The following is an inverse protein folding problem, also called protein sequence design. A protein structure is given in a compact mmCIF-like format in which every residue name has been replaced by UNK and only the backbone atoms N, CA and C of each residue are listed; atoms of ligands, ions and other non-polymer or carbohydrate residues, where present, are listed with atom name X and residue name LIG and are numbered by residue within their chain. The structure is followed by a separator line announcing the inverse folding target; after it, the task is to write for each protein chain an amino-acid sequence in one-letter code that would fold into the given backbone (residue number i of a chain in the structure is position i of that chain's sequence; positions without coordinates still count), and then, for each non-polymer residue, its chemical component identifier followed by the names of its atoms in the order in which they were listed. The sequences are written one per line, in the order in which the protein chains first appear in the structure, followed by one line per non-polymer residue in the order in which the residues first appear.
data_IF_615462131582
#
_entry.id   IF_615462131582
#
_cell.length_a   1.000
_cell.length_b   1.000
_cell.length_c   1.000
_cell.angle_alpha   90.00
_cell.angle_beta   90.00
_cell.angle_gamma   90.00
#
_symmetry.space_group_name_H-M   'P 1'
#
loop_
_entity.id
_entity.type
_entity.pdbx_description
1 polymer ?
#
# COMPACT_ATOMS: atom_id res chain seq x y z
N UNK A 1 3.43 29.77 -1.05
CA UNK A 1 2.69 28.66 -1.02
C UNK A 1 3.58 27.55 -0.87
N UNK A 2 3.38 26.49 0.12
CA UNK A 2 3.90 25.54 0.11
C UNK A 2 3.59 24.67 -0.76
N UNK A 3 4.42 24.08 -1.16
CA UNK A 3 4.76 23.08 -2.36
C UNK A 3 4.63 21.67 -2.10
N UNK A 4 3.69 20.42 -2.31
CA UNK A 4 3.68 19.72 -2.12
C UNK A 4 4.15 18.56 -3.35
N UNK A 5 4.27 17.40 -2.40
CA UNK A 5 5.22 16.30 -3.34
C UNK A 5 4.05 15.61 -4.08
N UNK A 6 4.09 15.28 -5.71
CA UNK A 6 3.53 14.73 -6.34
C UNK A 6 3.51 13.33 -6.52
N UNK A 7 4.42 12.58 -5.48
CA UNK A 7 4.30 11.37 -5.63
C UNK A 7 3.72 10.91 -4.11
N UNK A 8 4.07 11.41 -3.23
CA UNK A 8 3.47 10.97 -1.81
C UNK A 8 2.49 11.72 -1.37
N UNK A 9 2.68 13.28 -1.27
CA UNK A 9 1.38 14.10 -0.83
C UNK A 9 2.11 14.69 0.37
N UNK A 10 3.17 14.80 0.41
CA UNK A 10 4.12 15.04 1.85
C UNK A 10 4.37 16.52 1.20
N UNK A 11 4.31 17.59 2.60
CA UNK A 11 4.99 19.51 2.19
C UNK A 11 6.39 19.02 1.66
N UNK A 12 6.82 19.82 1.16
CA UNK A 12 8.03 19.99 0.57
C UNK A 12 8.76 20.60 1.61
N UNK A 13 10.17 19.79 2.01
CA UNK A 13 11.05 20.92 3.08
C UNK A 13 12.41 20.34 2.55
N UNK A 14 13.05 21.57 2.82
CA UNK A 14 14.63 21.31 3.04
C UNK A 14 15.64 21.04 4.16
N UNK A 15 14.85 20.98 5.30
CA UNK A 15 14.92 21.69 6.59
C UNK A 15 15.89 20.15 7.55
N UNK A 16 15.14 19.04 7.09
CA UNK A 16 15.50 17.81 7.79
C UNK A 16 15.93 16.82 6.56
N UNK A 17 16.46 16.26 6.45
CA UNK A 17 16.90 14.75 5.88
C UNK A 17 16.40 14.17 5.90
N UNK A 18 15.81 13.64 7.02
CA UNK A 18 15.39 12.59 7.55
C UNK A 18 13.69 12.25 7.19
N UNK A 19 13.37 13.54 7.26
CA UNK A 19 11.44 13.96 6.99
C UNK A 19 11.25 13.31 5.72
N UNK A 20 10.08 13.06 5.80
CA UNK A 20 9.04 13.34 4.94
C UNK A 20 8.52 14.58 3.95
N UNK A 21 8.72 14.64 2.73
CA UNK A 21 8.82 15.81 1.79
C UNK A 21 10.38 16.51 1.44
N UNK A 22 11.61 15.70 1.96
CA UNK A 22 12.53 16.38 2.03
C UNK A 22 13.36 16.60 0.65
N UNK A 23 13.80 17.91 0.07
CA UNK A 23 14.50 18.22 -1.00
C UNK A 23 15.48 18.74 -0.79
N UNK A 24 16.61 18.97 -1.50
CA UNK A 24 18.29 19.32 -1.63
C UNK A 24 17.30 20.63 -1.34
N UNK A 25 18.48 21.90 -1.17
CA UNK A 25 18.23 23.09 -1.03
C UNK A 25 18.48 23.43 -2.22
N UNK A 26 19.11 23.69 -2.71
CA UNK A 26 19.32 23.96 -4.43
C UNK A 26 18.25 23.63 -5.52
N UNK A 27 17.17 22.97 -4.67
CA UNK A 27 16.02 22.18 -5.71
C UNK A 27 14.83 22.79 -5.03
N UNK A 28 14.41 23.41 -4.02
CA UNK A 28 13.39 24.32 -3.15
C UNK A 28 12.60 24.72 -4.15
N UNK A 29 13.08 25.72 -5.56
CA UNK A 29 12.08 26.05 -6.61
C UNK A 29 11.50 25.13 -7.62
N UNK A 30 12.66 24.44 -7.79
CA UNK A 30 12.24 23.32 -9.58
C UNK A 30 11.41 22.13 -8.84
N UNK A 31 11.84 21.59 -7.56
CA UNK A 31 11.32 20.30 -7.53
C UNK A 31 10.22 19.69 -7.46
N UNK A 32 9.20 18.32 -8.16
CA UNK A 32 8.48 18.64 -8.24
C UNK A 32 7.61 17.44 -6.85
N UNK A 33 8.82 16.57 -6.83
CA UNK A 33 9.23 15.39 -5.78
C UNK A 33 10.25 15.54 -4.82
N UNK A 34 9.89 14.88 -4.09
CA UNK A 34 10.88 14.66 -2.65
C UNK A 34 11.72 13.57 -2.89
N UNK A 35 12.78 13.42 -2.60
CA UNK A 35 13.91 12.47 -2.47
C UNK A 35 13.69 11.69 -2.76
N UNK A 36 13.20 11.10 -1.43
CA UNK A 36 12.19 9.27 -1.85
C UNK A 36 11.20 9.37 -2.90
N UNK A 37 10.64 9.92 -3.49
CA UNK A 37 9.73 10.06 -4.34
C UNK A 37 10.48 9.57 -5.75
N UNK A 38 11.28 10.89 -5.74
CA UNK A 38 12.74 10.72 -7.17
C UNK A 38 13.52 9.83 -6.97
N UNK A 39 13.59 9.31 -6.02
CA UNK A 39 14.29 8.02 -6.14
C UNK A 39 13.53 6.13 -6.69
N UNK A 40 12.43 6.64 -5.83
CA UNK A 40 11.17 5.65 -6.41
C UNK A 40 11.32 5.59 -7.95
N UNK A 41 10.59 6.92 -8.87
CA UNK A 41 10.68 6.95 -9.82
C UNK A 41 11.74 6.36 -11.10
N UNK A 42 12.79 6.99 -10.51
CA UNK A 42 14.29 6.71 -11.34
C UNK A 42 14.85 6.02 -11.07
N UNK A 43 15.18 5.67 -9.68
CA UNK A 43 16.04 4.05 -9.77
C UNK A 43 15.97 3.06 -8.84
N UNK A 44 14.15 3.07 -9.07
CA UNK A 44 13.55 1.44 -8.22
C UNK A 44 13.73 1.96 -6.92
N UNK A 45 15.14 2.54 -6.34
CA UNK A 45 15.26 2.40 -4.92
C UNK A 45 14.05 2.68 -3.85
N UNK A 46 13.79 1.43 -3.34
CA UNK A 46 12.43 1.36 -2.11
C UNK A 46 13.42 1.72 -0.78
N UNK A 47 13.27 2.73 -0.37
CA UNK A 47 13.81 3.43 0.96
C UNK A 47 12.44 2.98 1.84
N UNK A 48 14.16 2.31 2.93
CA UNK A 48 13.32 1.40 4.28
C UNK A 48 12.22 2.58 5.21
N UNK A 49 10.95 2.67 4.84
CA UNK A 49 10.31 3.26 5.32
C UNK A 49 10.09 2.68 7.44
N UNK A 50 10.35 3.41 7.87
CA UNK A 50 10.07 3.12 9.27
C UNK A 50 8.80 2.64 9.03
N UNK A 51 8.63 1.59 9.88
CA UNK A 51 7.21 0.59 9.97
C UNK A 51 7.01 0.32 8.41
N UNK A 52 6.97 -1.35 8.55
CA UNK A 52 6.07 -2.46 8.32
C UNK A 52 5.16 -2.66 9.41
N UNK A 53 3.94 -1.72 8.61
CA UNK A 53 3.55 -2.22 10.66
C UNK A 53 3.32 -3.22 10.11
N UNK A 54 3.79 -4.85 10.99
CA UNK A 54 4.15 -5.99 11.09
C UNK A 54 2.40 -6.55 10.77
N UNK A 55 2.43 -7.66 9.83
CA UNK A 55 0.95 -7.89 9.53
C UNK A 55 0.06 -8.54 10.75
N UNK A 56 0.57 -9.19 11.88
CA UNK A 56 0.06 -8.87 13.36
C UNK A 56 -0.72 -7.56 14.06
N UNK A 57 0.71 -6.46 14.14
CA UNK A 57 0.02 -5.19 14.75
C UNK A 57 -1.19 -4.49 13.71
N UNK A 58 -1.05 -4.64 12.53
CA UNK A 58 -2.16 -4.25 11.76
C UNK A 58 -3.87 -5.12 12.08
N UNK A 59 -4.09 -6.59 11.87
CA UNK A 59 -4.53 -7.49 12.45
C UNK A 59 -5.45 -6.94 13.82
N UNK A 60 -4.29 -6.63 14.75
CA UNK A 60 -4.87 -6.66 16.00
C UNK A 60 -5.38 -5.18 16.26
N UNK A 61 -5.13 -4.09 15.56
CA UNK A 61 -5.52 -2.70 15.15
C UNK A 61 -7.27 -2.88 14.55
N UNK A 62 -7.41 -3.99 13.77
CA UNK A 62 -8.63 -3.90 12.94
C UNK A 62 -9.75 -5.05 13.97
N UNK A 63 -8.85 -5.83 14.51
CA UNK A 63 -9.91 -6.23 15.33
C UNK A 63 -10.56 -5.98 16.58
N UNK A 64 -9.60 -4.75 16.96
CA UNK A 64 -10.00 -3.78 18.15
C UNK A 64 -11.25 -2.59 18.05
N UNK A 65 -11.21 -2.50 16.27
CA UNK A 65 -12.04 -1.76 16.01
C UNK A 65 -13.73 -2.21 15.82
N UNK A 66 -14.55 -1.15 15.43
CA UNK A 66 -15.82 -2.18 15.45
C UNK A 66 -16.38 -1.40 14.02
N UNK A 67 -15.54 -1.82 13.27
CA UNK A 67 -15.70 -1.38 11.67
C UNK A 67 -16.22 -2.55 10.40
N UNK A 68 -16.74 -2.34 9.59
CA UNK A 68 -16.58 -2.91 8.45
C UNK A 68 -15.33 -3.50 7.96
N UNK A 69 -14.94 -4.67 7.37
CA UNK A 69 -13.56 -4.58 6.52
C UNK A 69 -14.00 -5.61 5.51
N UNK A 70 -13.27 -4.44 4.33
CA UNK A 70 -12.73 -5.07 2.86
C UNK A 70 -11.76 -5.46 2.78
N UNK A 71 -11.37 -6.38 2.48
CA UNK A 71 -10.40 -7.36 2.06
C UNK A 71 -10.25 -7.18 0.47
N UNK A 72 -8.86 -6.20 0.25
CA UNK A 72 -8.90 -6.76 -1.54
C UNK A 72 -7.55 -7.33 -1.89
N UNK A 73 -7.86 -8.19 -2.58
CA UNK A 73 -6.54 -8.58 -3.23
C UNK A 73 -6.47 -9.17 -4.42
N UNK A 74 -5.66 -9.12 -5.41
CA UNK A 74 -5.36 -9.34 -6.89
C UNK A 74 -5.28 -10.67 -7.12
N UNK A 75 -6.42 -11.33 -7.90
CA UNK A 75 -6.25 -12.41 -8.09
C UNK A 75 -5.33 -13.29 -8.95
N UNK A 76 -3.81 -13.06 -9.51
CA UNK A 76 -2.63 -13.41 -9.26
C UNK A 76 -1.89 -13.98 -7.65
N UNK A 77 -2.40 -12.82 -6.78
CA UNK A 77 -1.71 -13.03 -5.60
C UNK A 77 -2.77 -14.29 -4.22
N UNK A 78 -3.60 -14.30 -4.90
CA UNK A 78 -4.45 -15.54 -3.87
C UNK A 78 -3.49 -16.92 -3.91
N UNK A 79 -2.95 -16.60 -2.52
CA UNK A 79 -2.62 -18.19 -1.80
C UNK A 79 -3.06 -18.61 -0.55
N UNK A 80 -2.59 -19.15 0.03
CA UNK A 80 -2.72 -19.64 1.72
C UNK A 80 -2.44 -18.82 2.54
N UNK A 81 -1.45 -17.77 2.47
CA UNK A 81 -1.12 -17.00 3.09
C UNK A 81 -1.69 -15.69 3.42
N UNK A 82 -2.33 -15.78 2.10
CA UNK A 82 -3.45 -14.24 2.01
C UNK A 82 -4.87 -14.78 2.67
N UNK A 83 -4.92 -16.22 2.27
CA UNK A 83 -6.17 -16.79 3.31
C UNK A 83 -6.01 -16.76 4.93
N UNK A 84 -4.65 -17.15 5.18
CA UNK A 84 -4.81 -17.12 6.68
C UNK A 84 -4.91 -15.85 7.44
N UNK A 85 -4.07 -14.56 6.34
CA UNK A 85 -4.31 -13.48 7.03
C UNK A 85 -5.69 -12.35 7.47
N UNK A 86 -6.38 -13.24 6.00
CA UNK A 86 -8.27 -12.92 5.66
C UNK A 86 -8.38 -13.78 7.27
N UNK A 87 -8.35 -15.15 7.48
CA UNK A 87 -8.60 -15.62 8.32
C UNK A 87 -8.74 -15.35 9.55
N UNK A 88 -7.28 -14.46 10.30
CA UNK A 88 -7.25 -13.98 10.92
C UNK A 88 -7.82 -12.61 11.64
N UNK A 89 -8.86 -11.92 10.84
CA UNK A 89 -9.71 -10.78 10.95
C UNK A 89 -11.17 -11.65 11.36
N UNK A 90 -10.98 -10.92 12.81
CA UNK A 90 -12.75 -11.72 13.14
C UNK A 90 -13.64 -10.60 13.58
N UNK A 91 -13.31 -9.65 12.35
CA UNK A 91 -14.67 -8.45 12.26
C UNK A 91 -15.43 -8.90 10.86
N UNK A 92 -16.87 -8.33 10.63
CA UNK A 92 -17.49 -8.52 9.62
C UNK A 92 -16.41 -8.31 8.15
N UNK A 93 -16.25 -9.04 7.51
CA UNK A 93 -15.15 -9.02 6.23
C UNK A 93 -16.01 -9.12 5.31
N UNK A 94 -15.52 -8.47 3.87
CA UNK A 94 -15.72 -9.06 2.52
C UNK A 94 -14.37 -9.25 1.70
N UNK A 95 -14.36 -10.34 1.67
CA UNK A 95 -13.14 -10.56 0.15
C UNK A 95 -13.47 -9.95 -0.94
N UNK A 96 -12.81 -9.12 -1.40
CA UNK A 96 -12.61 -8.58 -2.54
C UNK A 96 -11.87 -9.12 -3.85
N UNK A 97 -12.21 -9.66 -4.82
CA UNK A 97 -10.94 -10.23 -5.75
C UNK A 97 -10.61 -8.99 -6.95
N UNK A 98 -9.83 -8.21 -6.95
CA UNK A 98 -9.36 -7.26 -8.29
C UNK A 98 -9.05 -8.16 -9.30
N UNK A 99 -8.55 -7.73 -10.47
CA UNK A 99 -8.27 -8.51 -11.42
C UNK A 99 -8.73 -9.58 -12.06
N UNK A 100 -9.98 -9.48 -12.22
CA UNK A 100 -10.91 -10.83 -12.62
C UNK A 100 -10.96 -11.16 -14.33
N UNK A 101 -10.52 -10.02 -15.01
CA UNK A 101 -10.37 -9.76 -16.05
C UNK A 101 -8.91 -11.09 -16.68
N UNK A 102 -8.09 -11.49 -15.84
CA UNK A 102 -7.51 -12.04 -15.62
C UNK A 102 -7.24 -13.37 -15.61
N UNK A 103 -8.51 -14.04 -15.32
CA UNK A 103 -9.29 -15.58 -15.50
C UNK A 103 -9.55 -15.90 -16.80
N UNK A 104 -8.86 -16.98 -17.56
CA UNK A 104 -9.17 -17.55 -18.90
C UNK A 104 -10.91 -18.09 -18.60
N UNK A 105 -11.22 -17.18 -19.42
CA UNK A 105 -12.54 -17.48 -20.08
C UNK A 105 -13.27 -19.12 -19.75
N UNK A 106 -12.54 -20.20 -20.00
CA UNK A 106 -13.19 -21.12 -19.09
C UNK A 106 -12.66 -21.66 -18.34
N UNK A 107 -12.46 -20.96 -17.08
CA UNK A 107 -12.36 -21.22 -15.62
C UNK A 107 -13.86 -20.52 -15.09
N UNK A 108 -14.62 -21.83 -14.63
CA UNK A 108 -15.78 -21.58 -14.03
C UNK A 108 -15.71 -20.60 -12.45
N UNK A 109 -16.44 -19.36 -12.45
CA UNK A 109 -16.21 -18.65 -11.32
C UNK A 109 -16.84 -19.38 -10.07
N UNK A 110 -17.55 -20.53 -10.07
CA UNK A 110 -17.34 -21.47 -8.72
C UNK A 110 -16.13 -21.99 -8.29
N UNK A 111 -15.20 -22.35 -8.87
CA UNK A 111 -13.97 -22.94 -8.39
C UNK A 111 -12.73 -21.90 -8.06
N UNK A 112 -13.48 -20.95 -8.20
CA UNK A 112 -12.58 -19.78 -7.65
C UNK A 112 -13.32 -19.20 -6.39
N UNK A 113 -14.48 -19.38 -5.96
CA UNK A 113 -14.69 -19.76 -4.67
C UNK A 113 -14.64 -20.66 -4.34
N UNK A 114 -14.83 -21.62 -4.55
CA UNK A 114 -14.56 -23.31 -3.48
C UNK A 114 -12.93 -23.16 -2.95
N UNK A 115 -11.89 -22.05 -3.66
CA UNK A 115 -10.46 -22.11 -3.05
C UNK A 115 -10.64 -22.11 -1.83
#
# INVERSE_FOLDING_TARGET
MTKICFGCGAKLQSYDVEKEGYIPEDKKDSSQYCQRCFKIINYGMQSKSSTPKETDTIIDIINHDNKFVVFLVDFLSINTKVFDIYKRINKPKLLVISKCDLILKNIRREKIISF
#
